data_IF_315420796550
#
_entry.id   IF_315420796550
#
_cell.length_a   1.000
_cell.length_b   1.000
_cell.length_c   1.000
_cell.angle_alpha   90.00
_cell.angle_beta   90.00
_cell.angle_gamma   90.00
#
_symmetry.space_group_name_H-M   'P 1'
#
loop_
_entity.id
_entity.type
_entity.pdbx_description
1 polymer ?
#
# COMPACT_ATOMS: atom_id res chain seq x y z
N UNK A 1 -16.44 5.21 10.44
CA UNK A 1 -16.39 5.45 8.95
C UNK A 1 -15.13 4.24 8.86
N UNK A 2 -15.78 3.48 7.72
CA UNK A 2 -14.97 2.14 7.25
C UNK A 2 -12.89 2.32 6.95
N UNK A 3 -12.28 2.38 7.49
CA UNK A 3 -10.73 2.36 6.91
C UNK A 3 -10.52 0.83 6.40
N UNK A 4 -11.13 0.88 5.36
CA UNK A 4 -10.83 -0.73 4.15
C UNK A 4 -9.14 -0.23 4.16
N UNK A 5 -8.50 -1.23 5.21
CA UNK A 5 -6.87 -1.42 4.88
C UNK A 5 -6.87 -2.34 3.38
N UNK A 6 -6.31 -1.44 2.32
CA UNK A 6 -6.40 -2.39 1.68
C UNK A 6 -4.50 -3.05 1.12
N UNK A 7 -4.04 -3.87 0.80
CA UNK A 7 -2.78 -4.87 0.48
C UNK A 7 -2.28 -3.89 -0.81
N UNK A 8 -1.05 -3.86 -1.22
CA UNK A 8 -0.42 -3.37 -2.05
C UNK A 8 -0.79 -3.75 -3.54
N UNK A 9 -1.41 -5.40 -3.62
CA UNK A 9 -1.78 -5.88 -4.86
C UNK A 9 -3.03 -4.89 -5.32
N UNK A 10 -3.91 -4.80 -3.97
CA UNK A 10 -5.50 -4.26 -4.34
C UNK A 10 -5.30 -2.55 -4.45
N UNK A 11 -4.11 -1.71 -4.21
CA UNK A 11 -3.89 -0.71 -4.78
C UNK A 11 -3.37 -0.98 -5.79
N UNK A 12 -2.48 -1.44 -6.66
CA UNK A 12 -2.03 -1.60 -7.64
C UNK A 12 -3.25 -1.84 -8.79
N UNK A 13 -4.27 -2.82 -8.28
CA UNK A 13 -5.20 -3.06 -9.58
C UNK A 13 -6.29 -1.51 -9.68
N UNK A 14 -6.66 -0.85 -8.67
CA UNK A 14 -7.05 -0.14 -8.39
C UNK A 14 -6.81 1.16 -9.37
N UNK A 15 -5.56 1.24 -9.08
CA UNK A 15 -5.08 2.27 -9.53
C UNK A 15 -4.14 1.95 -11.33
N UNK A 16 -4.68 0.85 -11.40
CA UNK A 16 -4.01 0.18 -12.72
C UNK A 16 -2.85 0.47 -13.27
N UNK A 17 -1.63 0.63 -12.36
CA UNK A 17 -0.11 0.58 -12.09
C UNK A 17 0.45 -1.14 -11.71
N UNK A 18 1.25 -1.19 -11.89
CA UNK A 18 2.62 -2.64 -11.55
C UNK A 18 2.50 -2.49 -10.08
N UNK A 19 2.35 -3.20 -9.53
CA UNK A 19 2.47 -3.22 -7.88
C UNK A 19 3.93 -3.02 -7.23
N UNK A 20 4.79 -3.27 -8.59
CA UNK A 20 6.31 -2.54 -8.46
C UNK A 20 6.48 -1.03 -8.34
N UNK A 21 5.13 -0.47 -9.12
CA UNK A 21 5.61 0.67 -8.96
C UNK A 21 5.26 1.51 -7.41
N UNK A 22 4.53 0.53 -7.18
CA UNK A 22 3.57 1.46 -5.81
C UNK A 22 4.53 0.73 -4.72
N UNK A 23 5.05 -0.22 -4.69
CA UNK A 23 6.41 -0.51 -3.99
C UNK A 23 7.90 0.30 -4.31
N UNK A 24 7.85 0.77 -5.52
CA UNK A 24 9.01 2.04 -5.27
C UNK A 24 8.99 3.49 -4.92
N UNK A 25 7.02 3.60 -4.78
CA UNK A 25 6.81 4.89 -4.30
C UNK A 25 7.00 4.81 -3.01
N UNK A 26 6.40 3.60 -2.33
CA UNK A 26 6.46 3.11 -1.13
C UNK A 26 8.23 3.90 -0.59
N UNK A 27 9.27 2.80 -1.10
CA UNK A 27 10.49 3.36 -0.84
C UNK A 27 10.40 4.28 -1.08
N UNK A 28 10.37 5.32 -2.02
CA UNK A 28 10.74 6.77 -1.67
C UNK A 28 9.76 7.40 -1.03
N UNK A 29 9.17 6.87 -0.42
CA UNK A 29 8.45 7.91 1.12
C UNK A 29 6.97 8.64 -0.05
N UNK A 30 6.51 8.58 -0.97
CA UNK A 30 5.53 9.12 -1.91
C UNK A 30 4.44 8.38 -1.22
N UNK A 31 4.47 7.78 -0.83
CA UNK A 31 3.03 6.99 -0.75
C UNK A 31 3.15 6.22 0.62
N UNK A 32 2.92 6.65 1.41
CA UNK A 32 2.81 6.07 3.41
C UNK A 32 1.87 4.94 3.44
N UNK A 33 2.48 3.64 3.01
CA UNK A 33 2.02 2.69 3.99
C UNK A 33 1.77 2.49 5.41
N UNK A 34 0.59 2.67 6.06
CA UNK A 34 0.41 2.15 6.91
C UNK A 34 1.18 0.78 7.27
N UNK A 35 2.09 0.23 8.29
CA UNK A 35 2.68 -0.61 8.47
C UNK A 35 1.80 -1.24 9.64
N UNK A 36 1.22 -3.02 9.57
CA UNK A 36 0.54 -3.24 10.83
C UNK A 36 1.77 -3.36 11.84
N UNK A 37 1.36 -3.14 12.96
CA UNK A 37 2.22 -2.67 14.00
C UNK A 37 2.80 -4.95 14.42
N UNK A 38 2.14 -5.81 14.16
CA UNK A 38 2.32 -6.68 14.14
C UNK A 38 2.83 -8.03 13.72
N UNK A 39 2.47 -7.44 12.62
CA UNK A 39 3.25 -8.76 11.42
C UNK A 39 3.69 -7.50 10.13
N UNK A 40 4.42 -6.62 10.41
CA UNK A 40 5.45 -5.99 9.45
C UNK A 40 4.66 -5.57 8.02
N UNK A 41 3.51 -6.16 7.78
CA UNK A 41 2.57 -5.83 6.31
C UNK A 41 1.94 -4.30 6.25
N UNK A 42 1.94 -4.02 4.64
CA UNK A 42 2.06 -2.25 4.46
C UNK A 42 0.79 -2.80 3.39
N UNK A 43 0.14 -2.07 4.56
CA UNK A 43 -1.49 -1.71 4.13
C UNK A 43 -1.88 -0.30 3.84
N UNK A 44 -2.83 -0.02 2.71
CA UNK A 44 -3.23 1.57 2.55
C UNK A 44 -4.20 1.65 2.87
N UNK A 45 -4.57 2.76 2.61
CA UNK A 45 -5.91 3.47 3.24
C UNK A 45 -6.40 4.35 2.01
#
# INVERSE_FOLDING_TARGET
MNNKLITIQKAAEILEINPETLRRWDRKGKFSAKRHPINGYRLYN
#
